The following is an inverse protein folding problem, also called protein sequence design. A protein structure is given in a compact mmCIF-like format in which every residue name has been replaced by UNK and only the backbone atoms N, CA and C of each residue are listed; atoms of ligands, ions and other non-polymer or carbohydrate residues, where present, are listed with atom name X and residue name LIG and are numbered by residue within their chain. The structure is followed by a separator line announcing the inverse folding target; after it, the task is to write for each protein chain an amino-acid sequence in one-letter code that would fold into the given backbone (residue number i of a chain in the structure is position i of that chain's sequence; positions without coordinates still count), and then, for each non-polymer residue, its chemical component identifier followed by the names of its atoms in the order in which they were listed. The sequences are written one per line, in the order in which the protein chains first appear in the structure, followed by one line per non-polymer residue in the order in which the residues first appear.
data_IF_592387897620
#
_entry.id   IF_592387897620
#
_cell.length_a   1.000
_cell.length_b   1.000
_cell.length_c   1.000
_cell.angle_alpha   90.00
_cell.angle_beta   90.00
_cell.angle_gamma   90.00
#
_symmetry.space_group_name_H-M   'P 1'
#
loop_
_entity.id
_entity.type
_entity.pdbx_description
1 polymer ?
#
# COMPACT_ATOMS: atom_id res chain seq x y z
N UNK A 1 -5.72 18.75 -10.37
CA UNK A 1 -5.07 18.04 -9.05
C UNK A 1 -4.39 17.30 -9.62
N UNK A 2 -2.72 17.07 -9.08
CA UNK A 2 -1.89 15.82 -9.54
C UNK A 2 -2.58 14.22 -8.94
N UNK A 3 -3.07 13.89 -10.12
CA UNK A 3 -4.02 12.40 -9.58
C UNK A 3 -2.33 11.39 -9.36
N UNK A 4 -1.37 11.81 -9.10
CA UNK A 4 -0.41 10.75 -8.81
C UNK A 4 0.51 10.57 -7.69
N UNK A 5 -0.36 11.06 -6.42
CA UNK A 5 0.52 11.37 -5.23
C UNK A 5 1.15 11.83 -4.66
N UNK A 6 1.48 12.77 -6.20
CA UNK A 6 2.79 13.79 -6.16
C UNK A 6 2.49 15.07 -4.96
N UNK A 7 3.51 15.65 -4.33
CA UNK A 7 4.70 15.27 -4.19
C UNK A 7 4.04 13.90 -2.99
N UNK A 8 5.38 12.46 -3.21
CA UNK A 8 4.99 11.48 -1.80
C UNK A 8 5.75 11.89 -0.79
N UNK A 9 4.64 11.57 0.45
CA UNK A 9 5.36 12.10 1.41
C UNK A 9 6.47 11.91 1.89
N UNK A 10 7.20 12.15 1.69
CA UNK A 10 9.28 12.41 2.37
C UNK A 10 9.49 11.68 3.58
N UNK A 11 8.15 11.82 4.69
CA UNK A 11 7.98 11.72 6.09
C UNK A 11 8.28 10.25 6.56
N UNK A 12 9.68 9.83 7.27
CA UNK A 12 9.99 8.30 7.03
C UNK A 12 9.22 7.30 8.18
N UNK A 13 8.16 8.24 9.11
CA UNK A 13 7.19 7.60 9.49
C UNK A 13 5.50 7.33 8.84
N UNK A 14 5.68 8.02 7.60
CA UNK A 14 4.35 7.70 6.90
C UNK A 14 4.62 6.59 5.89
N UNK A 15 3.92 5.67 5.63
CA UNK A 15 4.10 4.49 4.60
C UNK A 15 4.85 3.56 5.22
N UNK A 16 4.46 2.04 5.59
CA UNK A 16 5.08 1.16 6.60
C UNK A 16 6.42 0.39 5.02
N UNK A 17 6.19 0.49 4.18
CA UNK A 17 6.96 -0.09 3.05
C UNK A 17 7.71 1.08 2.50
N UNK A 18 7.56 2.42 2.75
CA UNK A 18 8.07 3.09 1.84
C UNK A 18 7.20 4.13 0.89
N UNK A 19 7.59 5.16 0.28
CA UNK A 19 6.76 5.98 -1.22
C UNK A 19 6.50 4.90 -1.87
N UNK A 20 4.78 5.00 -2.05
CA UNK A 20 4.40 4.17 -3.10
C UNK A 20 2.96 4.59 -3.05
N UNK A 21 1.50 3.45 -3.67
CA UNK A 21 0.60 3.72 -3.75
C UNK A 21 -0.35 2.26 -2.65
N UNK A 22 -1.01 2.88 -1.56
CA UNK A 22 -1.22 1.74 -0.62
C UNK A 22 -3.07 1.78 -1.05
N UNK A 23 -3.19 0.30 -1.36
CA UNK A 23 -4.45 0.07 -2.01
C UNK A 23 -5.09 -0.70 -1.11
N UNK A 24 -6.08 -1.29 -1.65
CA UNK A 24 -6.92 -2.07 -0.65
C UNK A 24 -7.67 -3.40 -1.91
N UNK A 25 -8.06 -4.28 -1.67
CA UNK A 25 -8.22 -5.54 -2.81
C UNK A 25 -9.63 -4.54 -3.19
N UNK A 26 -10.49 -4.61 -2.24
CA UNK A 26 -11.98 -4.17 -2.83
C UNK A 26 -12.47 -2.82 -1.90
N UNK A 27 -13.91 -2.87 -2.89
CA UNK A 27 -14.38 -1.63 -1.97
C UNK A 27 -14.86 -1.67 -0.58
N UNK A 28 -15.24 -2.56 -0.23
CA UNK A 28 -15.78 -2.79 1.14
C UNK A 28 -14.69 -2.71 2.14
N UNK A 29 -12.94 -3.02 1.76
CA UNK A 29 -11.85 -2.67 2.73
C UNK A 29 -11.88 -1.22 2.37
N UNK A 30 -12.00 -1.00 1.66
CA UNK A 30 -11.09 0.69 1.17
C UNK A 30 -12.51 1.52 2.02
N UNK A 31 -13.88 1.11 2.16
CA UNK A 31 -14.45 1.59 2.99
C UNK A 31 -14.54 1.65 4.63
N UNK A 32 -14.31 0.23 4.90
CA UNK A 32 -14.06 0.04 6.47
C UNK A 32 -12.98 0.80 6.75
N UNK A 33 -11.95 1.33 6.12
CA UNK A 33 -10.61 1.79 6.59
C UNK A 33 -11.08 3.44 6.25
N UNK A 34 -11.81 3.96 5.05
CA UNK A 34 -12.23 5.21 5.44
C UNK A 34 -13.35 5.58 6.79
N UNK A 35 -13.98 4.86 6.95
CA UNK A 35 -14.81 4.79 7.65
C UNK A 35 -14.33 4.94 9.23
N UNK A 36 -13.07 4.58 9.48
CA UNK A 36 -11.95 4.50 10.76
C UNK A 36 -12.01 5.96 10.80
N UNK A 37 -11.27 7.12 9.69
CA UNK A 37 -10.30 7.81 10.11
C UNK A 37 -11.47 8.99 9.39
N UNK A 38 -12.90 9.16 9.01
CA UNK A 38 -13.93 9.49 8.96
C UNK A 38 -14.57 9.78 10.53
N UNK A 39 -14.61 8.87 11.42
CA UNK A 39 -14.78 8.84 12.68
C UNK A 39 -13.69 9.09 13.70
N UNK A 40 -12.54 9.43 13.25
CA UNK A 40 -11.96 10.52 14.16
C UNK A 40 -11.36 11.60 13.63
N UNK A 41 -12.54 12.25 12.45
CA UNK A 41 -12.61 14.28 12.20
C UNK A 41 -11.62 14.13 10.74
N UNK A 42 -11.30 13.12 9.86
CA UNK A 42 -10.16 13.25 8.84
C UNK A 42 -10.69 13.05 7.89
N UNK A 43 -10.68 13.76 7.19
CA UNK A 43 -11.42 13.91 5.30
C UNK A 43 -10.68 13.05 4.57
N UNK A 44 -11.38 12.07 3.60
CA UNK A 44 -10.65 11.66 2.82
C UNK A 44 -11.57 11.37 1.69
N UNK A 45 -11.32 10.53 0.74
CA UNK A 45 -12.09 10.00 -0.50
C UNK A 45 -11.11 8.72 -0.78
N UNK A 46 -12.24 7.50 -1.40
CA UNK A 46 -11.95 6.47 -2.26
C UNK A 46 -11.44 6.97 -3.50
N UNK A 47 -10.02 6.74 -3.74
CA UNK A 47 -10.20 6.62 -5.43
C UNK A 47 -9.85 5.64 -6.13
N UNK A 48 -10.45 5.22 -7.09
CA UNK A 48 -9.87 3.74 -7.79
C UNK A 48 -8.77 3.68 -8.51
N UNK A 49 -7.90 2.48 -9.06
CA UNK A 49 -6.50 2.81 -9.55
C UNK A 49 -6.79 1.51 -10.62
N UNK A 50 -6.72 1.44 -12.00
CA UNK A 50 -6.75 0.36 -12.68
C UNK A 50 -5.07 0.01 -13.23
N UNK A 51 -4.70 -1.26 -13.08
CA UNK A 51 -3.41 -1.86 -13.65
C UNK A 51 -4.04 -2.96 -14.91
N UNK A 52 -2.90 -2.92 -15.81
CA UNK A 52 -3.22 -4.47 -16.49
C UNK A 52 -2.81 -5.60 -15.99
N UNK A 53 -3.36 -6.96 -16.23
CA UNK A 53 -3.08 -7.85 -15.73
C UNK A 53 -1.50 -8.65 -16.16
N UNK A 54 -1.20 -8.29 -17.18
CA UNK A 54 -0.13 -8.66 -17.97
C UNK A 54 1.13 -7.45 -16.94
N UNK A 55 0.73 -6.11 -16.69
CA UNK A 55 1.78 -5.38 -15.91
C UNK A 55 2.03 -6.09 -14.72
N UNK A 56 0.64 -6.38 -13.81
CA UNK A 56 0.80 -6.65 -12.96
C UNK A 56 1.68 -7.98 -12.36
N UNK A 57 1.76 -8.61 -13.50
CA UNK A 57 2.48 -10.07 -12.82
C UNK A 57 3.81 -9.74 -13.58
N UNK A 58 4.26 -8.74 -14.04
CA UNK A 58 5.33 -8.64 -14.58
C UNK A 58 6.52 -7.80 -13.25
N UNK A 59 5.17 -7.38 -12.33
CA UNK A 59 6.44 -6.67 -10.89
C UNK A 59 7.05 -7.65 -10.33
N UNK A 60 8.16 -7.24 -9.57
CA UNK A 60 8.83 -8.09 -8.57
C UNK A 60 8.37 -8.41 -7.46
N UNK A 61 7.24 -9.11 -6.44
CA UNK A 61 6.13 -9.92 -6.07
C UNK A 61 6.62 -10.08 -4.60
N UNK A 62 6.24 -9.77 -3.81
CA UNK A 62 6.38 -10.48 -2.67
C UNK A 62 4.76 -10.56 -2.01
N UNK A 63 4.75 -11.71 -0.94
CA UNK A 63 2.80 -11.71 -0.50
C UNK A 63 3.77 -12.35 0.98
N UNK A 64 3.24 -11.29 2.26
CA UNK A 64 3.37 -11.67 3.24
C UNK A 64 2.73 -12.30 4.09
N UNK A 65 2.91 -13.57 4.54
CA UNK A 65 2.23 -13.96 5.46
C UNK A 65 2.14 -14.01 6.82
N UNK A 66 1.35 -13.47 7.14
CA UNK A 66 0.83 -12.37 8.93
C UNK A 66 1.28 -13.70 9.64
N UNK A 67 1.92 -13.70 10.63
CA UNK A 67 1.41 -14.62 11.78
C UNK A 67 2.57 -16.05 11.44
N UNK A 68 3.21 -15.63 10.50
CA UNK A 68 4.91 -16.59 10.43
C UNK A 68 6.51 -15.85 10.78
N UNK A 69 6.87 -16.64 11.09
CA UNK A 69 8.56 -16.38 11.75
C UNK A 69 9.10 -15.46 10.34
N UNK A 70 9.01 -16.15 8.99
CA UNK A 70 9.45 -15.53 8.33
C UNK A 70 8.53 -13.91 8.04
N UNK A 71 7.28 -13.70 8.11
CA UNK A 71 6.40 -12.23 8.05
C UNK A 71 7.58 -11.11 9.36
N UNK A 72 7.61 -12.03 10.34
CA UNK A 72 8.53 -11.84 11.78
C UNK A 72 9.79 -11.10 11.11
N UNK A 73 10.63 -11.51 10.63
CA UNK A 73 11.79 -10.97 10.39
C UNK A 73 11.83 -10.24 9.38
N UNK A 74 10.49 -10.46 7.91
CA UNK A 74 10.44 -9.25 7.26
C UNK A 74 10.14 -8.11 7.28
N UNK A 75 9.24 -8.15 8.54
CA UNK A 75 8.74 -7.00 9.11
C UNK A 75 9.50 -6.18 10.15
N UNK A 76 10.79 -6.47 10.66
CA UNK A 76 12.09 -6.31 11.74
C UNK A 76 12.56 -5.90 10.95
N UNK A 77 13.00 -6.40 9.64
CA UNK A 77 13.97 -5.44 8.22
C UNK A 77 13.70 -4.39 7.88
N UNK A 78 12.67 -4.34 6.94
CA UNK A 78 11.77 -3.72 5.94
C UNK A 78 10.83 -2.73 6.53
N UNK A 79 10.06 -3.04 7.65
CA UNK A 79 9.11 -2.33 8.22
C UNK A 79 9.66 -0.64 8.22
N UNK A 80 9.43 0.44 7.76
CA UNK A 80 9.64 1.75 8.28
C UNK A 80 9.26 1.99 9.62
N UNK A 81 7.87 1.72 9.81
CA UNK A 81 6.85 1.98 11.23
C UNK A 81 7.39 0.87 12.56
N UNK A 82 7.56 -0.09 12.27
CA UNK A 82 7.99 -1.40 13.36
C UNK A 82 9.28 -1.96 13.40
N UNK A 83 10.12 -1.68 12.48
CA UNK A 83 11.40 -2.02 12.12
C UNK A 83 12.61 -0.89 11.27
N UNK A 84 13.58 -2.10 10.58
CA UNK A 84 14.95 -0.72 10.22
C UNK A 84 15.00 -0.13 9.11
N UNK A 85 13.85 -0.44 8.34
CA UNK A 85 13.40 0.67 7.39
C UNK A 85 14.20 0.12 6.24
N UNK A 86 14.67 -0.84 6.13
CA UNK A 86 15.52 -1.17 4.72
C UNK A 86 14.73 -0.78 3.29
N UNK A 87 15.18 -0.84 2.32
CA UNK A 87 14.91 -1.07 0.96
C UNK A 87 14.48 -2.30 1.10
N UNK A 88 13.04 -2.87 0.61
CA UNK A 88 12.96 -4.02 0.20
C UNK A 88 13.11 -4.47 -1.07
N UNK A 89 13.21 -3.59 -2.13
CA UNK A 89 13.31 -3.89 -3.70
C UNK A 89 11.95 -4.68 -4.44
N UNK A 90 11.29 -4.50 -3.71
CA UNK A 90 9.91 -5.05 -4.72
C UNK A 90 8.59 -4.02 -4.90
N UNK A 91 8.58 -4.27 -6.15
CA UNK A 91 7.30 -3.57 -6.93
C UNK A 91 6.35 -3.38 -6.34
N UNK A 92 5.71 -4.91 -5.81
CA UNK A 92 4.17 -4.97 -5.30
C UNK A 92 4.58 -5.94 -4.26
N UNK A 93 4.14 -5.35 -2.33
CA UNK A 93 3.88 -6.26 -1.34
C UNK A 93 2.06 -6.66 -1.35
N UNK A 94 2.35 -7.61 -0.32
CA UNK A 94 0.25 -8.08 -0.28
C UNK A 94 1.16 -8.29 1.12
N UNK A 95 -0.26 -7.50 2.25
CA UNK A 95 0.10 -8.06 3.82
C UNK A 95 -1.53 -7.77 4.07
N UNK A 96 -1.98 -8.72 5.08
CA UNK A 96 -2.88 -8.39 5.59
C UNK A 96 -2.80 -7.46 6.84
N UNK A 97 -3.78 -6.58 6.66
CA UNK A 97 -3.67 -5.14 7.52
C UNK A 97 -4.82 -5.17 8.72
N UNK A 98 -4.37 -4.99 9.68
CA UNK A 98 -5.49 -5.74 10.73
C UNK A 98 -7.24 -6.07 10.62
N UNK A 99 -8.12 -5.49 10.60
CA UNK A 99 -9.46 -6.39 10.51
C UNK A 99 -10.24 -5.64 9.45
N UNK A 100 -9.26 -5.19 8.32
CA UNK A 100 -9.38 -4.30 6.90
C UNK A 100 -9.12 -5.08 6.11
N UNK A 101 -8.83 -6.03 5.92
CA UNK A 101 -8.22 -6.71 4.53
C UNK A 101 -7.33 -7.11 4.22
N UNK A 102 -6.47 -7.42 2.92
CA UNK A 102 -5.54 -7.16 2.41
C UNK A 102 -4.80 -6.36 1.56
N UNK A 103 -4.06 -5.28 2.23
CA UNK A 103 -3.47 -3.88 1.90
C UNK A 103 -2.09 -4.39 0.39
N UNK A 104 -2.48 -4.15 -0.86
CA UNK A 104 -1.84 -4.05 -1.76
C UNK A 104 -0.61 -2.27 -1.73
N UNK A 105 0.65 -2.36 -1.80
CA UNK A 105 1.59 -1.92 -1.95
C UNK A 105 2.20 -1.65 -2.93
N UNK A 106 2.21 -0.74 -3.55
CA UNK A 106 3.18 -0.57 -4.58
C UNK A 106 4.16 0.80 -4.99
N UNK A 107 5.08 0.04 -5.04
CA UNK A 107 6.13 0.75 -5.41
C UNK A 107 5.97 2.22 -6.18
N UNK A 108 6.45 3.58 -5.75
CA UNK A 108 6.28 4.93 -6.63
C UNK A 108 6.89 4.48 -8.25
N UNK A 109 7.68 3.85 -8.13
CA UNK A 109 8.55 3.52 -9.28
C UNK A 109 7.31 2.32 -10.29
N UNK A 110 6.93 1.74 -9.82
CA UNK A 110 5.39 0.92 -10.56
C UNK A 110 3.99 1.76 -10.72
N UNK A 111 4.12 2.97 -10.31
CA UNK A 111 2.81 3.93 -9.78
C UNK A 111 2.46 4.33 -11.44
N UNK A 112 3.38 4.51 -12.23
CA UNK A 112 3.20 4.90 -13.84
C UNK A 112 2.70 3.77 -14.53
N UNK A 113 2.14 3.00 -13.61
CA UNK A 113 1.23 1.75 -14.65
C UNK A 113 0.10 1.82 -15.04
N UNK A 114 -0.19 2.77 -13.36
CA UNK A 114 -1.52 2.67 -12.98
C UNK A 114 -2.58 3.81 -13.68
N UNK A 115 -3.68 3.42 -14.27
CA UNK A 115 -4.62 4.37 -14.34
C UNK A 115 -5.47 5.07 -13.60
N UNK A 116 -5.50 6.03 -12.38
CA UNK A 116 -6.70 6.88 -12.00
C UNK A 116 -8.23 6.93 -12.27
N UNK A 117 -8.55 6.40 -11.65
CA UNK A 117 -10.22 7.47 -11.91
C UNK A 117 -11.03 7.57 -10.89
N UNK A 118 -11.84 8.65 -10.69
CA UNK A 118 -12.19 9.45 -9.42
C UNK A 118 -13.41 8.37 -9.45
N UNK A 119 -14.09 7.89 -8.54
CA UNK A 119 -15.90 7.27 -7.97
C UNK A 119 -16.46 8.43 -7.78
#
# INVERSE_FOLDING_TARGET
MEEGGAPWPTNALRGQWGEGLYAWETKAEAQAYLDTYLSRGISMSILEFKISRAQLSALKTHTIIVGTEEATLFFGKYSRIYGEGAAHGFDYLKAQTGNYGVEHFFSKDAFHLFNARKL
#
